data_IF_893737592742
#
_entry.id   IF_893737592742
#
_cell.length_a   1.000
_cell.length_b   1.000
_cell.length_c   1.000
_cell.angle_alpha   90.00
_cell.angle_beta   90.00
_cell.angle_gamma   90.00
#
_symmetry.space_group_name_H-M   'P 1'
#
loop_
_entity.id
_entity.type
_entity.pdbx_description
1 polymer ?
#
# COMPACT_ATOMS: atom_id res chain seq x y z
N UNK A 1 -9.48 -26.58 43.63
CA UNK A 1 -10.62 -26.45 42.72
C UNK A 1 -11.53 -25.12 42.96
N UNK A 2 -10.65 -23.90 42.75
CA UNK A 2 -11.43 -22.88 43.30
C UNK A 2 -11.75 -21.85 42.32
N UNK A 3 -12.52 -21.78 42.27
CA UNK A 3 -13.32 -21.07 40.87
C UNK A 3 -12.70 -19.62 40.63
N UNK A 4 -12.28 -19.44 39.66
CA UNK A 4 -11.80 -18.15 38.79
C UNK A 4 -13.15 -17.19 38.37
N UNK A 5 -13.39 -16.68 39.34
CA UNK A 5 -14.31 -15.94 39.08
C UNK A 5 -14.65 -14.53 37.91
N UNK A 6 -14.38 -14.73 36.55
CA UNK A 6 -14.29 -14.31 35.67
C UNK A 6 -15.47 -12.61 35.50
N UNK A 7 -15.04 -11.92 36.23
CA UNK A 7 -15.52 -10.55 36.37
C UNK A 7 -15.66 -9.95 35.37
N UNK A 8 -16.79 -10.23 34.84
CA UNK A 8 -17.00 -9.35 33.26
C UNK A 8 -17.17 -7.28 33.46
N UNK A 9 -15.61 -7.17 33.64
CA UNK A 9 -15.79 -5.72 33.39
C UNK A 9 -16.83 -5.03 32.48
N UNK A 10 -17.94 -4.07 32.81
CA UNK A 10 -19.12 -3.56 32.60
C UNK A 10 -18.13 -2.01 32.28
N UNK A 11 -17.46 -1.86 30.64
CA UNK A 11 -16.93 -0.34 30.24
C UNK A 11 -18.04 0.64 30.34
N UNK A 12 -17.92 1.79 31.34
CA UNK A 12 -19.09 2.79 31.07
C UNK A 12 -19.48 3.17 29.64
N UNK A 13 -20.68 3.25 29.68
CA UNK A 13 -20.97 3.47 28.20
C UNK A 13 -20.15 5.28 27.39
N UNK A 14 -20.23 5.63 28.31
CA UNK A 14 -19.26 7.25 28.14
C UNK A 14 -18.08 6.82 27.97
N UNK A 15 -17.66 5.69 28.13
CA UNK A 15 -16.23 5.95 26.89
C UNK A 15 -16.53 5.21 25.48
N UNK A 16 -17.35 5.24 24.86
CA UNK A 16 -17.96 5.28 23.67
C UNK A 16 -17.21 6.53 22.51
N UNK A 17 -17.34 7.32 22.89
CA UNK A 17 -17.10 8.59 22.70
C UNK A 17 -15.62 8.64 22.53
N UNK A 18 -14.30 8.25 22.91
CA UNK A 18 -13.39 8.46 23.01
C UNK A 18 -12.79 7.02 22.31
N UNK A 19 -13.40 6.53 21.66
CA UNK A 19 -13.07 6.15 19.81
C UNK A 19 -11.68 4.49 20.15
N UNK A 20 -12.41 4.32 21.29
CA UNK A 20 -11.41 2.78 21.82
C UNK A 20 -12.21 1.56 21.76
N UNK A 21 -13.49 2.02 21.76
CA UNK A 21 -14.50 0.89 21.68
C UNK A 21 -15.12 0.71 20.32
N UNK A 22 -14.49 -0.56 19.30
CA UNK A 22 -14.89 -1.24 18.25
C UNK A 22 -13.74 -0.67 17.06
N UNK A 23 -12.69 -1.89 16.84
CA UNK A 23 -12.29 -2.24 15.84
C UNK A 23 -11.91 -1.48 14.80
N UNK A 24 -11.67 0.24 15.19
CA UNK A 24 -10.83 0.54 14.05
C UNK A 24 -9.89 -0.11 12.73
N UNK A 25 -9.85 -1.04 12.67
CA UNK A 25 -9.18 -2.31 11.86
C UNK A 25 -10.09 -2.41 10.72
N UNK A 26 -11.74 -2.50 11.00
CA UNK A 26 -12.73 -2.74 10.06
C UNK A 26 -13.23 -1.94 8.97
N UNK A 27 -13.41 -0.88 9.67
CA UNK A 27 -13.91 0.29 8.30
C UNK A 27 -12.43 0.79 8.06
N UNK A 28 -11.10 0.69 8.13
CA UNK A 28 -9.98 0.91 7.02
C UNK A 28 -9.97 -0.42 6.09
N UNK A 29 -10.01 -1.64 6.76
CA UNK A 29 -9.89 -2.41 5.89
C UNK A 29 -11.28 -2.22 4.69
N UNK A 30 -12.55 -2.33 4.70
CA UNK A 30 -13.37 -1.80 3.96
C UNK A 30 -12.81 -0.49 3.17
N UNK A 31 -12.80 0.53 3.65
CA UNK A 31 -12.56 1.58 3.46
C UNK A 31 -11.12 1.62 2.03
N UNK A 32 -10.11 0.89 2.39
CA UNK A 32 -9.21 0.51 1.42
C UNK A 32 -9.81 -0.83 0.34
N UNK A 33 -10.15 -1.31 0.63
CA UNK A 33 -11.03 -2.85 -0.49
C UNK A 33 -11.83 -1.51 -1.37
N UNK A 34 -12.61 -0.85 -1.27
CA UNK A 34 -13.52 0.19 -1.87
C UNK A 34 -12.40 1.52 -2.53
N UNK A 35 -11.41 2.13 -1.87
CA UNK A 35 -10.08 2.94 -3.10
C UNK A 35 -9.37 1.89 -3.60
N UNK A 36 -9.09 0.92 -3.20
CA UNK A 36 -8.37 -0.16 -4.11
C UNK A 36 -9.14 -0.70 -5.24
N UNK A 37 -10.16 -0.60 -5.31
CA UNK A 37 -10.97 -1.25 -6.08
C UNK A 37 -11.76 -0.51 -7.48
N UNK A 38 -11.59 1.14 -6.79
CA UNK A 38 -12.16 1.80 -7.62
C UNK A 38 -10.81 2.42 -8.17
N UNK A 39 -9.68 2.44 -7.73
CA UNK A 39 -8.44 2.66 -8.51
C UNK A 39 -8.04 1.89 -9.35
N UNK A 40 -8.04 0.56 -9.08
CA UNK A 40 -8.01 -0.50 -10.01
C UNK A 40 -8.52 -0.47 -11.15
N UNK A 41 -10.08 -0.12 -11.17
CA UNK A 41 -11.03 0.28 -12.04
C UNK A 41 -10.36 1.15 -13.18
N UNK A 42 -9.98 2.26 -11.97
CA UNK A 42 -10.12 3.90 -13.31
C UNK A 42 -8.25 3.11 -14.00
N UNK A 43 -7.32 2.62 -13.28
CA UNK A 43 -6.25 2.44 -13.88
C UNK A 43 -6.54 1.34 -15.00
N UNK A 44 -7.24 -0.01 -15.02
CA UNK A 44 -7.71 -0.66 -16.17
C UNK A 44 -8.13 -0.10 -17.20
N UNK A 45 -9.32 1.11 -16.93
CA UNK A 45 -9.89 1.93 -17.95
C UNK A 45 -8.72 2.31 -18.82
N UNK A 46 -7.79 3.69 -18.05
CA UNK A 46 -6.71 4.01 -18.92
C UNK A 46 -6.19 3.19 -19.88
N UNK A 47 -5.54 2.17 -19.17
CA UNK A 47 -4.70 1.16 -19.72
C UNK A 47 -5.16 0.84 -21.14
N UNK A 48 -6.40 0.31 -20.71
CA UNK A 48 -7.32 0.14 -21.78
C UNK A 48 -7.54 0.72 -23.27
N UNK A 49 -7.20 2.05 -22.59
CA UNK A 49 -7.71 2.95 -24.22
C UNK A 49 -9.11 3.47 -24.41
N UNK A 50 -9.50 3.38 -23.80
CA UNK A 50 -11.03 4.63 -23.54
C UNK A 50 -10.38 5.62 -23.43
N UNK A 51 -10.91 6.47 -23.69
CA UNK A 51 -11.00 8.13 -23.72
C UNK A 51 -11.13 8.84 -22.45
N UNK A 52 -10.55 7.82 -21.39
CA UNK A 52 -10.12 8.44 -20.17
C UNK A 52 -8.99 9.04 -20.15
N UNK A 53 -9.31 10.60 -19.12
CA UNK A 53 -7.87 11.63 -19.24
C UNK A 53 -6.67 10.84 -18.63
N UNK A 54 -5.60 11.54 -18.38
CA UNK A 54 -4.41 11.33 -17.62
C UNK A 54 -4.80 11.60 -15.65
N UNK A 55 -5.86 12.58 -15.42
CA UNK A 55 -6.43 12.43 -14.03
C UNK A 55 -6.75 11.17 -13.80
N UNK A 56 -7.09 9.67 -14.44
CA UNK A 56 -7.88 8.72 -14.13
C UNK A 56 -6.80 8.12 -13.73
N UNK A 57 -5.47 8.07 -14.01
CA UNK A 57 -4.24 7.26 -13.76
C UNK A 57 -3.82 7.93 -12.44
N UNK A 58 -4.11 9.45 -12.43
CA UNK A 58 -3.24 10.05 -10.96
C UNK A 58 -4.38 9.49 -10.23
N UNK A 59 -5.49 9.41 -9.95
CA UNK A 59 -6.50 9.54 -9.14
C UNK A 59 -6.75 7.89 -8.77
N UNK A 60 -6.38 7.08 -9.56
CA UNK A 60 -6.82 5.84 -9.62
C UNK A 60 -4.91 5.19 -9.30
N UNK A 61 -4.25 6.03 -8.98
CA UNK A 61 -2.58 5.32 -7.92
C UNK A 61 -2.86 6.16 -6.46
N UNK A 62 -3.37 7.26 -6.49
CA UNK A 62 -3.51 7.64 -5.26
C UNK A 62 -4.80 6.80 -4.58
N UNK A 63 -6.09 6.38 -5.21
CA UNK A 63 -6.91 5.69 -4.24
C UNK A 63 -6.22 4.46 -4.21
N UNK A 64 -5.08 3.74 -5.27
CA UNK A 64 -4.88 2.18 -4.79
C UNK A 64 -3.65 2.57 -3.95
N UNK A 65 -2.86 3.23 -3.93
CA UNK A 65 -1.84 3.50 -2.91
C UNK A 65 -2.23 3.84 -1.40
N UNK A 66 -3.64 4.60 -1.59
CA UNK A 66 -3.91 5.19 0.09
C UNK A 66 -4.42 3.84 0.25
N UNK A 67 -5.56 3.13 -0.16
CA UNK A 67 -5.99 1.86 0.29
C UNK A 67 -4.92 0.74 0.41
N UNK A 68 -4.41 0.47 -0.01
CA UNK A 68 -2.89 -0.25 0.19
C UNK A 68 -2.28 -0.07 1.74
N UNK A 69 -1.88 1.14 1.49
CA UNK A 69 -1.39 1.70 2.81
C UNK A 69 -1.89 2.00 3.81
N UNK A 70 -3.57 1.88 4.13
CA UNK A 70 -4.41 1.71 4.90
C UNK A 70 -4.38 0.22 5.18
N UNK A 71 -4.47 -0.75 4.67
CA UNK A 71 -4.40 -2.25 4.74
C UNK A 71 -2.62 -2.59 5.91
N UNK A 72 -1.87 -1.98 5.19
CA UNK A 72 -0.45 -1.88 5.76
C UNK A 72 -0.37 -1.32 7.22
N UNK A 73 -0.87 -0.22 7.45
CA UNK A 73 -1.09 0.89 8.78
C UNK A 73 -1.87 -0.17 9.77
N UNK A 74 -2.89 -0.94 8.98
CA UNK A 74 -4.19 -1.74 9.87
C UNK A 74 -3.38 -2.97 10.27
N UNK A 75 -2.67 -3.86 10.00
CA UNK A 75 -1.72 -4.46 10.22
C UNK A 75 -0.69 -4.09 11.33
N UNK A 76 0.08 -2.84 10.89
CA UNK A 76 0.90 -2.41 12.04
C UNK A 76 0.47 -1.89 13.68
N UNK A 77 -0.95 -1.20 13.11
CA UNK A 77 -1.68 -1.16 14.33
C UNK A 77 -2.07 -2.33 15.05
N UNK A 78 -2.30 -3.39 14.40
CA UNK A 78 -2.73 -4.60 15.16
C UNK A 78 -1.68 -5.50 16.06
N UNK A 79 -0.70 -5.49 15.25
CA UNK A 79 0.95 -5.57 15.90
C UNK A 79 1.41 -4.97 17.01
N UNK A 80 1.19 -3.78 17.17
CA UNK A 80 1.77 -2.63 18.02
C UNK A 80 0.40 -3.12 19.40
N UNK A 81 -1.04 -3.13 19.22
CA UNK A 81 -1.99 -4.30 20.21
C UNK A 81 -1.81 -5.15 20.55
N UNK A 82 -1.02 -6.12 19.72
CA UNK A 82 -1.21 -7.57 20.35
C UNK A 82 0.31 -7.78 21.07
N UNK A 83 1.19 -6.44 21.63
CA UNK A 83 2.49 -6.84 21.56
C UNK A 83 3.06 -6.61 20.65
N UNK A 84 4.24 -5.89 20.47
CA UNK A 84 5.51 -5.27 19.68
C UNK A 84 5.70 -6.83 19.32
N UNK A 85 5.77 -7.50 17.95
CA UNK A 85 6.62 -8.56 17.67
C UNK A 85 7.33 -9.35 18.20
N UNK A 86 8.83 -8.04 18.15
CA UNK A 86 10.02 -8.59 18.72
C UNK A 86 9.47 -8.91 20.49
N UNK A 87 9.16 -8.70 21.22
CA UNK A 87 8.32 -8.97 22.85
C UNK A 87 7.79 -10.44 22.78
N UNK A 88 7.32 -10.79 21.54
CA UNK A 88 6.68 -12.23 21.35
C UNK A 88 8.03 -13.21 20.64
N UNK A 89 9.17 -12.75 20.23
CA UNK A 89 10.18 -13.25 19.99
C UNK A 89 10.06 -13.63 18.41
N UNK A 90 8.99 -12.72 17.83
CA UNK A 90 8.79 -12.98 16.50
C UNK A 90 9.92 -11.94 15.70
N UNK A 91 10.83 -12.89 14.70
CA UNK A 91 11.99 -11.94 14.45
C UNK A 91 11.19 -11.07 13.60
N UNK A 92 11.65 -9.49 13.02
CA UNK A 92 11.15 -8.77 12.47
C UNK A 92 11.03 -8.80 10.76
N UNK A 93 11.53 -9.95 10.21
CA UNK A 93 11.43 -10.51 8.64
C UNK A 93 10.07 -11.09 8.40
N UNK A 94 9.67 -11.71 9.87
CA UNK A 94 8.24 -12.29 9.71
C UNK A 94 7.12 -11.15 9.37
N UNK A 95 7.29 -10.22 10.19
CA UNK A 95 6.61 -8.61 10.31
C UNK A 95 6.23 -8.51 8.90
N UNK A 96 7.78 -8.47 8.62
CA UNK A 96 7.99 -7.41 6.95
C UNK A 96 7.35 -8.37 5.83
N UNK A 97 7.04 -9.49 5.78
CA UNK A 97 6.74 -10.47 5.43
C UNK A 97 5.00 -10.48 5.56
N UNK A 98 4.36 -10.59 6.31
CA UNK A 98 3.27 -10.24 6.84
C UNK A 98 2.58 -9.04 6.36
N UNK A 99 3.37 -8.07 5.95
CA UNK A 99 3.13 -6.69 5.41
C UNK A 99 3.22 -6.35 4.25
N UNK A 100 3.72 -8.01 3.23
CA UNK A 100 3.93 -7.94 2.10
C UNK A 100 3.08 -9.11 1.57
N UNK A 101 2.45 -10.07 2.13
CA UNK A 101 2.09 -11.16 1.29
C UNK A 101 0.41 -11.12 1.80
N UNK A 102 0.25 -9.94 2.52
CA UNK A 102 -1.23 -10.16 3.67
C UNK A 102 -1.67 -9.13 2.58
N UNK A 103 -1.32 -7.85 2.26
CA UNK A 103 -2.15 -6.84 1.40
C UNK A 103 -1.35 -7.18 -0.18
N UNK A 104 -0.48 -7.75 -0.26
CA UNK A 104 -0.32 -8.33 -1.90
C UNK A 104 -1.77 -9.05 -2.00
N UNK A 105 -2.19 -10.06 -1.47
CA UNK A 105 -3.22 -11.01 -1.54
C UNK A 105 -4.77 -10.36 -1.74
N UNK A 106 -4.93 -9.59 -0.69
CA UNK A 106 -6.37 -8.64 -0.83
C UNK A 106 -6.26 -7.62 -2.39
N UNK A 107 -4.68 -7.32 -2.43
CA UNK A 107 -4.66 -5.84 -3.71
C UNK A 107 -4.85 -7.05 -4.99
N UNK A 108 -4.50 -8.61 -5.22
CA UNK A 108 -5.12 -8.95 -6.10
C UNK A 108 -6.07 -9.27 -6.49
N UNK A 109 -6.91 -9.85 -5.57
CA UNK A 109 -8.19 -9.71 -5.15
C UNK A 109 -9.04 -8.47 -5.60
N UNK A 110 -8.60 -7.55 -5.13
CA UNK A 110 -9.29 -6.49 -5.99
C UNK A 110 -8.72 -5.95 -7.19
N UNK A 111 -7.50 -6.29 -7.51
CA UNK A 111 -7.48 -6.02 -8.84
C UNK A 111 -8.26 -7.12 -10.29
N UNK A 112 -8.42 -8.53 -9.65
CA UNK A 112 -8.90 -9.16 -10.48
C UNK A 112 -10.32 -8.91 -10.61
N UNK A 113 -11.23 -8.39 -9.35
CA UNK A 113 -12.47 -7.87 -9.71
C UNK A 113 -13.03 -6.88 -10.28
N UNK A 114 -12.14 -5.46 -9.72
CA UNK A 114 -11.80 -4.95 -10.95
C UNK A 114 -11.89 -4.67 -12.10
N UNK A 115 -10.74 -5.24 -12.80
CA UNK A 115 -10.38 -5.98 -14.33
C UNK A 115 -11.25 -6.64 -14.78
N UNK A 116 -11.84 -7.75 -14.22
CA UNK A 116 -13.18 -8.32 -14.56
C UNK A 116 -14.69 -7.61 -14.84
N UNK A 117 -14.45 -6.53 -14.03
CA UNK A 117 -15.98 -5.55 -14.05
C UNK A 117 -14.86 -4.59 -15.59
N UNK A 118 -14.39 -4.05 -15.22
CA UNK A 118 -13.96 -3.86 -16.52
C UNK A 118 -14.05 -4.29 -18.39
N UNK A 119 -13.81 -5.83 -17.77
CA UNK A 119 -14.45 -6.43 -18.90
C UNK A 119 -15.27 -6.75 -19.25
N UNK A 120 -16.23 -7.21 -18.52
CA UNK A 120 -17.51 -7.71 -18.55
C UNK A 120 -18.71 -6.41 -18.97
N UNK A 121 -18.26 -5.13 -18.17
CA UNK A 121 -19.38 -4.04 -18.63
C UNK A 121 -18.92 -3.33 -19.50
N UNK A 122 -17.76 -3.06 -19.45
CA UNK A 122 -17.03 -2.12 -20.66
C UNK A 122 -16.05 -2.44 -21.85
N UNK A 123 -15.89 -3.83 -21.74
CA UNK A 123 -15.35 -3.98 -22.90
C UNK A 123 -13.87 -3.95 -23.15
N UNK A 124 -13.17 -3.61 -21.92
CA UNK A 124 -12.17 -3.50 -22.01
C UNK A 124 -10.76 -4.88 -21.77
N UNK A 125 -10.02 -4.88 -22.51
CA UNK A 125 -9.08 -6.09 -22.82
C UNK A 125 -8.71 -6.71 -21.54
N UNK A 126 -9.31 -7.80 -21.56
CA UNK A 126 -8.40 -9.05 -19.91
C UNK A 126 -7.21 -8.35 -19.89
N UNK A 127 -6.39 -8.12 -20.88
CA UNK A 127 -4.75 -7.68 -20.51
C UNK A 127 -4.74 -5.98 -19.76
N UNK A 128 -5.09 -5.60 -20.18
CA UNK A 128 -5.61 -4.17 -19.89
C UNK A 128 -5.67 -4.09 -17.87
N UNK A 129 -7.10 -4.86 -17.89
CA UNK A 129 -7.41 -5.21 -16.47
C UNK A 129 -6.63 -6.18 -15.40
N UNK A 130 -5.34 -6.75 -16.03
CA UNK A 130 -4.34 -7.36 -15.37
C UNK A 130 -3.23 -6.45 -15.11
N UNK A 131 -2.90 -5.07 -15.51
CA UNK A 131 -1.88 -4.27 -15.78
C UNK A 131 -1.53 -3.93 -13.79
N UNK A 132 -3.03 -3.56 -13.76
CA UNK A 132 -2.38 -3.12 -12.10
C UNK A 132 -2.19 -3.80 -10.88
N UNK A 133 -1.98 -5.25 -11.60
CA UNK A 133 -1.41 -6.42 -10.70
C UNK A 133 0.23 -6.41 -10.95
N UNK A 134 0.44 -6.00 -11.72
CA UNK A 134 2.12 -6.54 -12.25
C UNK A 134 2.28 -4.53 -11.67
N UNK A 135 1.75 -3.68 -11.01
CA UNK A 135 2.09 -2.26 -10.56
C UNK A 135 2.70 -2.32 -8.56
N UNK A 136 1.96 -3.80 -8.50
CA UNK A 136 1.46 -4.32 -7.22
C UNK A 136 3.09 -4.27 -6.39
N UNK A 137 4.12 -4.56 -7.26
CA UNK A 137 5.16 -4.47 -6.71
C UNK A 137 6.44 -3.27 -6.55
N UNK A 138 5.80 -2.34 -6.93
CA UNK A 138 6.22 -0.64 -7.35
C UNK A 138 5.16 -0.54 -5.41
N UNK A 139 3.90 -0.43 -5.60
CA UNK A 139 3.25 -0.16 -4.30
C UNK A 139 3.50 -0.27 -3.37
N UNK A 140 3.91 -2.22 -2.96
CA UNK A 140 3.92 -2.51 -1.91
C UNK A 140 5.38 -2.42 -1.76
N UNK A 141 6.52 -2.13 -2.29
CA UNK A 141 8.17 -1.64 -1.97
C UNK A 141 7.86 -0.37 -1.30
N UNK A 142 7.47 0.49 -2.14
CA UNK A 142 6.81 1.89 -1.43
C UNK A 142 6.54 2.03 0.20
N UNK A 143 5.06 0.81 0.01
CA UNK A 143 4.36 0.76 1.58
C UNK A 143 5.39 0.05 2.39
N UNK A 144 6.16 -0.73 2.42
CA UNK A 144 7.64 -0.89 3.18
C UNK A 144 7.99 0.02 3.18
N UNK A 145 9.08 0.43 2.66
CA UNK A 145 9.30 2.08 3.17
C UNK A 145 8.73 3.24 4.14
N UNK A 146 7.27 2.83 3.49
CA UNK A 146 7.09 4.08 4.47
C UNK A 146 6.68 3.21 5.91
N UNK A 147 6.52 1.87 6.06
CA UNK A 147 6.41 1.62 7.37
C UNK A 147 7.44 1.03 8.40
N UNK A 148 8.33 0.92 7.74
CA UNK A 148 10.07 0.96 8.21
C UNK A 148 10.86 2.21 7.76
N UNK A 149 10.21 3.19 7.92
CA UNK A 149 10.68 4.44 7.29
C UNK A 149 11.94 5.27 8.22
N UNK A 150 11.95 4.66 9.27
CA UNK A 150 13.20 4.73 11.06
C UNK A 150 12.69 6.28 11.17
N UNK A 151 13.53 6.93 11.75
CA UNK A 151 13.29 8.28 12.88
C UNK A 151 13.48 8.66 11.65
N UNK A 152 13.12 10.26 12.20
CA UNK A 152 12.64 11.33 11.11
C UNK A 152 13.99 12.50 10.78
N UNK A 153 14.22 12.92 9.90
CA UNK A 153 15.91 13.44 9.53
C UNK A 153 15.98 14.54 10.81
N UNK A 154 17.30 14.82 11.47
CA UNK A 154 17.42 16.01 12.29
C UNK A 154 17.19 17.26 11.67
N UNK A 155 16.84 18.35 10.32
CA UNK A 155 16.47 19.17 9.74
C UNK A 155 15.00 19.69 10.28
N UNK A 156 14.36 18.34 10.89
CA UNK A 156 12.54 18.41 11.73
C UNK A 156 13.09 19.59 12.85
N UNK A 157 14.17 19.28 13.44
CA UNK A 157 14.26 20.26 14.50
C UNK A 157 14.47 21.56 14.69
N UNK A 158 14.61 22.17 13.05
CA UNK A 158 15.00 23.33 13.22
C UNK A 158 13.67 24.47 13.20
N UNK A 159 14.06 25.25 13.43
CA UNK A 159 13.07 26.66 13.48
C UNK A 159 12.36 26.94 12.98
N UNK A 160 12.80 26.94 10.99
CA UNK A 160 12.29 27.13 10.01
C UNK A 160 12.06 26.20 8.91
N UNK A 161 12.44 24.92 9.21
CA UNK A 161 12.66 24.00 8.30
C UNK A 161 11.92 22.78 9.18
N UNK A 162 11.31 22.88 10.18
CA UNK A 162 10.81 21.86 10.72
C UNK A 162 9.81 20.98 10.12
N UNK A 163 8.26 21.87 9.97
CA UNK A 163 7.13 21.30 9.49
C UNK A 163 7.32 21.29 7.85
N UNK A 164 8.19 21.62 6.97
CA UNK A 164 8.02 21.26 5.43
C UNK A 164 8.85 19.95 5.63
N UNK A 165 10.27 20.17 6.49
CA UNK A 165 11.03 18.78 6.19
C UNK A 165 10.49 17.64 6.69
N UNK A 166 9.37 17.50 7.57
CA UNK A 166 8.46 16.18 8.22
C UNK A 166 7.27 15.97 7.13
N UNK A 167 6.75 17.36 6.60
CA UNK A 167 5.57 16.73 5.48
C UNK A 167 6.73 15.92 4.32
N UNK A 168 7.74 16.51 4.13
CA UNK A 168 8.59 15.63 2.83
C UNK A 168 9.14 15.00 2.83
N UNK A 169 9.41 14.50 4.17
CA UNK A 169 9.94 12.97 4.81
C UNK A 169 8.41 12.00 4.72
N UNK A 170 7.41 12.43 5.38
CA UNK A 170 6.29 11.97 5.39
C UNK A 170 5.77 11.11 3.84
N UNK A 171 5.73 12.36 3.15
CA UNK A 171 5.21 11.75 1.58
C UNK A 171 5.96 11.47 0.38
N UNK A 172 7.18 11.64 0.53
CA UNK A 172 8.01 11.07 0.18
C UNK A 172 8.04 9.76 -0.93
N UNK A 173 7.64 8.34 0.12
CA UNK A 173 7.30 7.34 -0.99
C UNK A 173 5.97 7.69 -1.57
N UNK A 174 4.59 8.34 -0.62
CA UNK A 174 3.99 8.50 -1.79
C UNK A 174 4.18 9.30 -3.01
N UNK A 175 4.85 10.29 -2.86
CA UNK A 175 4.83 10.46 -4.46
C UNK A 175 6.20 9.88 -5.64
N UNK A 176 6.64 9.47 -4.82
CA UNK A 176 7.87 8.06 -5.56
C UNK A 176 6.74 6.92 -6.21
N UNK A 177 5.90 6.37 -5.51
CA UNK A 177 4.64 5.69 -6.10
C UNK A 177 4.09 6.18 -6.90
N UNK A 178 3.56 7.51 -6.56
CA UNK A 178 2.63 8.02 -7.92
C UNK A 178 3.54 8.29 -9.05
N UNK A 179 4.27 9.14 -8.88
CA UNK A 179 5.05 9.27 -10.34
C UNK A 179 5.85 7.81 -11.13
N UNK A 180 6.09 7.11 -10.44
CA UNK A 180 5.98 5.45 -10.78
C UNK A 180 5.05 5.03 -11.00
N UNK A 181 3.69 5.17 -10.66
CA UNK A 181 2.81 4.41 -11.08
C UNK A 181 2.03 5.25 -12.35
N UNK A 182 1.84 6.54 -12.58
CA UNK A 182 1.67 7.15 -13.58
C UNK A 182 2.44 7.26 -14.82
N UNK A 183 4.27 7.13 -14.62
CA UNK A 183 4.35 6.57 -16.16
C UNK A 183 4.41 5.31 -16.22
N UNK A 184 4.64 4.11 -15.62
CA UNK A 184 4.22 2.39 -15.92
C UNK A 184 2.76 2.76 -16.08
N UNK A 185 1.95 2.77 -15.69
CA UNK A 185 0.56 2.94 -16.53
C UNK A 185 0.47 3.97 -18.19
N UNK A 186 1.49 4.64 -17.93
CA UNK A 186 1.15 5.88 -19.31
C UNK A 186 2.17 4.41 -20.68
N UNK A 187 3.02 3.80 -19.83
CA UNK A 187 4.01 2.86 -21.21
C UNK A 187 2.97 1.92 -21.31
N UNK A 188 2.34 1.45 -20.33
CA UNK A 188 1.41 0.05 -20.40
C UNK A 188 0.18 0.51 -21.87
N UNK A 189 -0.17 1.47 -21.06
CA UNK A 189 -1.33 2.17 -22.36
C UNK A 189 -0.31 1.83 -23.78
N UNK A 190 0.56 2.80 -23.90
CA UNK A 190 1.67 2.83 -25.58
C UNK A 190 1.89 1.32 -25.57
N UNK A 191 1.97 0.33 -24.89
CA UNK A 191 2.42 -0.89 -25.31
C UNK A 191 1.15 -1.67 -25.48
N UNK A 192 -0.02 -1.72 -25.25
CA UNK A 192 -1.33 -2.44 -25.43
C UNK A 192 -1.39 -1.44 -26.61
N UNK A 193 -1.75 -0.25 -27.21
CA UNK A 193 -2.13 0.18 -28.47
C UNK A 193 -1.15 0.13 -29.73
N UNK A 194 -0.04 -1.63 -29.41
CA UNK A 194 0.78 -1.69 -30.50
C UNK A 194 1.88 -1.40 -30.95
N UNK A 195 2.29 -0.39 -30.36
CA UNK A 195 3.82 0.40 -30.75
C UNK A 195 4.95 -0.09 -30.38
N UNK A 196 5.29 -1.00 -31.79
CA UNK A 196 6.47 -2.03 -31.89
C UNK A 196 7.20 -1.61 -31.12
N UNK A 197 7.86 -2.94 -30.03
CA UNK A 197 8.83 -2.95 -29.27
C UNK A 197 8.34 -2.69 -28.00
N UNK A 198 7.36 -1.56 -27.81
CA UNK A 198 6.87 -1.13 -26.70
C UNK A 198 6.34 -2.06 -25.04
N UNK A 199 6.19 -3.68 -25.37
CA UNK A 199 5.70 -4.27 -24.89
C UNK A 199 6.73 -5.32 -23.97
N UNK A 200 7.42 -5.40 -24.42
CA UNK A 200 8.75 -6.22 -23.85
C UNK A 200 9.47 -4.87 -22.83
N UNK A 201 9.49 -3.35 -23.71
CA UNK A 201 9.99 -2.57 -22.75
C UNK A 201 9.73 -2.51 -21.55
N UNK A 202 8.69 -2.23 -21.64
CA UNK A 202 7.49 -1.88 -20.35
C UNK A 202 7.57 -2.72 -19.30
N UNK A 203 7.10 -4.33 -19.73
CA UNK A 203 7.57 -5.22 -18.73
C UNK A 203 8.71 -4.96 -17.93
N UNK A 204 9.61 -4.89 -18.68
CA UNK A 204 10.85 -5.07 -18.23
C UNK A 204 11.27 -3.59 -17.23
N UNK A 205 11.11 -2.55 -17.87
CA UNK A 205 11.06 -1.20 -16.58
C UNK A 205 10.02 -1.74 -15.25
N UNK A 206 8.52 -2.66 -15.73
CA UNK A 206 7.90 -2.54 -14.67
C UNK A 206 8.56 -3.42 -13.39
N UNK A 207 9.15 -4.69 -14.10
CA UNK A 207 9.74 -5.48 -13.23
C UNK A 207 11.18 -5.15 -12.28
N UNK A 208 12.24 -3.53 -13.52
CA UNK A 208 13.14 -3.36 -12.67
C UNK A 208 12.36 -2.44 -11.22
N UNK A 209 11.40 -1.30 -12.13
CA UNK A 209 10.95 -0.46 -11.16
C UNK A 209 10.24 -1.28 -9.02
N UNK A 210 9.71 -2.88 -9.56
CA UNK A 210 9.41 -3.63 -8.61
C UNK A 210 10.78 -3.36 -7.72
N UNK A 211 11.53 -4.49 -8.20
CA UNK A 211 12.74 -4.62 -7.87
C UNK A 211 13.17 -3.70 -6.72
N UNK A 212 13.77 -2.35 -7.60
CA UNK A 212 14.49 -1.43 -6.65
C UNK A 212 13.39 -1.12 -5.67
N UNK A 213 12.17 -0.68 -5.58
CA UNK A 213 11.40 -0.18 -4.57
C UNK A 213 11.25 -1.03 -3.81
N UNK A 214 10.92 -2.78 -4.15
CA UNK A 214 11.12 -3.59 -2.80
C UNK A 214 12.54 -3.71 -2.21
N UNK A 215 13.39 -4.03 -2.83
CA UNK A 215 14.70 -3.41 -2.23
C UNK A 215 15.52 -2.29 -1.34
N UNK A 216 14.41 -1.28 -1.79
CA UNK A 216 14.74 0.08 -0.81
C UNK A 216 13.95 -0.44 0.17
N UNK A 217 12.56 -0.39 0.06
CA UNK A 217 11.91 -1.27 2.05
C UNK A 217 12.69 -2.15 2.31
N UNK A 218 13.04 -3.34 1.95
CA UNK A 218 13.79 -4.08 3.07
C UNK A 218 15.35 -3.47 3.04
N UNK A 219 15.73 -2.86 2.63
CA UNK A 219 17.14 -2.27 3.22
C UNK A 219 16.85 -1.02 4.33
N UNK A 220 15.39 -1.13 3.90
CA UNK A 220 15.28 -0.35 5.03
C UNK A 220 15.09 -0.55 6.33
N UNK A 221 14.46 -1.86 6.79
CA UNK A 221 13.73 -2.79 7.29
C UNK A 221 15.04 -3.65 8.24
N UNK A 222 16.19 -3.76 7.39
CA UNK A 222 17.33 -4.64 7.91
C UNK A 222 18.08 -3.72 8.69
N UNK A 223 18.51 -2.07 8.28
CA UNK A 223 18.60 -1.17 8.71
C UNK A 223 18.10 -0.81 10.11
N UNK A 224 16.95 -0.77 10.39
CA UNK A 224 16.20 -0.86 11.70
C UNK A 224 16.64 -1.64 12.31
N UNK A 225 16.80 -2.94 12.03
CA UNK A 225 16.87 -4.00 12.66
C UNK A 225 18.54 -4.17 13.14
N UNK A 226 19.10 -3.93 12.37
CA UNK A 226 20.96 -3.77 13.22
C UNK A 226 21.14 -2.66 13.73
N UNK A 227 20.06 -1.67 13.77
CA UNK A 227 20.06 -0.25 14.63
C UNK A 227 19.38 -0.80 16.23
N UNK A 228 18.75 -2.03 16.40
CA UNK A 228 18.62 -2.71 17.55
C UNK A 228 19.29 -3.29 18.42
N UNK A 229 20.49 -3.97 17.64
CA UNK A 229 21.32 -4.69 17.75
C UNK A 229 22.76 -4.61 18.46
N UNK A 230 22.41 -3.23 18.09
CA UNK A 230 24.00 -2.24 18.27
C UNK A 230 23.53 -1.11 20.13
#
# INVERSE_FOLDING_TARGET
MSGCCARRVRWPSSLGAIGLGCNAIRPGLRAGAVAVLGGSFLLSLRVGGLDVPMVATVVGAIATQTGLRAWCEGLRLQGDNAGTPPLLGIPPRHEALAHLLVPTALYAGCVAIAGGTAYLALGVSAVAGLWPLALTGVLLGVALVGAFRGLAPMPIFQPDLGVPALIAWSSAPGVTALIAMAILTERARTALAGAAGAGSNTLLLTMTATLLMLSWGLGRQQRQTDAHRG
#
